data_IF_371838048414
#
_entry.id   IF_371838048414
#
_cell.length_a   1.000
_cell.length_b   1.000
_cell.length_c   1.000
_cell.angle_alpha   90.00
_cell.angle_beta   90.00
_cell.angle_gamma   90.00
#
_symmetry.space_group_name_H-M   'P 1'
#
loop_
_entity.id
_entity.type
_entity.pdbx_description
1 polymer ?
#
# COMPACT_ATOMS: atom_id res chain seq x y z
N UNK A 1 -23.38 -1.48 -4.97
CA UNK A 1 -22.72 -1.36 -4.22
C UNK A 1 -21.84 -2.95 -3.58
N UNK A 2 -23.26 -3.81 -3.79
CA UNK A 2 -22.99 -5.13 -3.27
C UNK A 2 -21.98 -6.03 -3.91
N UNK A 3 -22.01 -6.03 -5.32
CA UNK A 3 -21.24 -6.94 -6.08
C UNK A 3 -19.84 -7.06 -6.59
N UNK A 4 -19.20 -5.49 -6.30
CA UNK A 4 -17.69 -5.40 -5.56
C UNK A 4 -17.26 -5.70 -4.11
N UNK A 5 -18.03 -5.57 -3.37
CA UNK A 5 -18.14 -6.03 -2.07
C UNK A 5 -17.97 -7.19 -2.09
N UNK A 6 -18.82 -8.24 -2.18
CA UNK A 6 -18.82 -9.54 -2.64
C UNK A 6 -17.78 -10.26 -3.57
N UNK A 7 -17.56 -9.91 -4.32
CA UNK A 7 -16.28 -10.19 -4.85
C UNK A 7 -14.67 -9.80 -4.01
N UNK A 8 -15.01 -8.52 -3.21
CA UNK A 8 -13.86 -8.33 -2.20
C UNK A 8 -13.84 -9.47 -1.20
N UNK A 9 -14.95 -9.46 -0.76
CA UNK A 9 -14.92 -10.52 0.49
C UNK A 9 -14.32 -11.89 0.26
N UNK A 10 -14.83 -12.14 -0.92
CA UNK A 10 -14.81 -13.79 -1.55
C UNK A 10 -13.44 -14.25 -1.89
N UNK A 11 -12.96 -12.56 -1.76
CA UNK A 11 -11.17 -12.68 -2.44
C UNK A 11 -10.43 -12.84 -1.11
N UNK A 12 -10.92 -12.02 0.14
CA UNK A 12 -10.39 -11.86 1.72
C UNK A 12 -9.16 -10.32 1.12
N UNK A 13 -9.94 -9.73 0.07
CA UNK A 13 -9.35 -8.32 0.01
C UNK A 13 -9.91 -7.39 0.26
N UNK A 14 -10.91 -7.41 0.81
CA UNK A 14 -11.78 -6.36 1.17
C UNK A 14 -11.45 -5.33 2.48
N UNK A 15 -10.50 -6.16 3.54
CA UNK A 15 -9.66 -4.80 4.57
C UNK A 15 -9.09 -3.92 3.78
N UNK A 16 -8.53 -4.28 2.77
CA UNK A 16 -7.63 -3.23 2.21
C UNK A 16 -8.45 -2.19 0.66
N UNK A 17 -9.60 -2.59 0.88
CA UNK A 17 -10.54 -1.85 -0.62
C UNK A 17 -11.57 -1.64 -0.07
N UNK A 18 -12.19 -1.71 1.05
CA UNK A 18 -13.38 -1.30 2.08
C UNK A 18 -13.06 0.40 2.16
N UNK A 19 -13.78 1.02 1.73
CA UNK A 19 -13.50 3.09 1.68
C UNK A 19 -13.87 3.75 2.57
N UNK A 20 -14.76 3.10 3.58
CA UNK A 20 -15.00 3.31 5.07
C UNK A 20 -14.08 3.32 5.91
N UNK A 21 -13.28 2.14 5.40
CA UNK A 21 -11.76 1.79 6.10
C UNK A 21 -10.64 1.76 5.72
N UNK A 22 -10.49 2.78 4.54
CA UNK A 22 -9.69 2.41 3.77
C UNK A 22 -8.77 4.39 4.45
N UNK A 23 -7.62 4.23 4.46
CA UNK A 23 -7.38 5.82 4.65
C UNK A 23 -7.05 7.06 3.67
N UNK A 24 -7.60 7.95 3.86
CA UNK A 24 -7.61 9.16 2.93
C UNK A 24 -6.71 9.33 1.95
N UNK A 25 -5.09 8.53 2.12
CA UNK A 25 -4.09 8.58 1.74
C UNK A 25 -3.37 7.12 1.54
N UNK A 26 -3.51 6.50 0.40
CA UNK A 26 -2.94 5.53 0.15
C UNK A 26 -1.82 5.26 0.87
N UNK A 27 -1.59 3.64 1.00
CA UNK A 27 -0.20 3.24 1.48
C UNK A 27 0.76 3.99 0.94
N UNK A 28 2.21 4.50 1.15
CA UNK A 28 2.95 4.56 0.58
C UNK A 28 4.44 3.68 0.48
N UNK A 29 4.81 3.46 -0.75
CA UNK A 29 6.12 2.70 -0.41
C UNK A 29 6.97 2.93 0.50
N UNK A 30 7.35 1.91 1.38
CA UNK A 30 8.20 2.13 2.68
C UNK A 30 9.73 2.60 2.01
N UNK A 31 10.58 3.24 2.84
CA UNK A 31 11.64 3.44 2.32
C UNK A 31 12.53 2.65 3.23
N UNK A 32 13.65 2.46 2.49
CA UNK A 32 14.57 1.33 3.03
C UNK A 32 15.29 2.08 3.92
N UNK A 33 15.75 1.59 5.33
CA UNK A 33 16.50 2.67 6.27
C UNK A 33 17.98 2.57 5.79
N UNK A 34 18.82 3.42 6.31
CA UNK A 34 20.06 3.69 5.64
C UNK A 34 21.06 3.60 7.16
N UNK A 35 21.89 3.17 7.11
CA UNK A 35 22.82 2.84 8.22
C UNK A 35 23.13 4.59 8.95
N UNK A 36 23.01 5.43 7.92
CA UNK A 36 23.04 6.62 8.46
C UNK A 36 21.73 7.19 9.43
N UNK A 37 20.21 6.79 9.63
CA UNK A 37 19.67 6.59 10.09
C UNK A 37 19.64 6.12 11.64
N UNK A 38 20.33 5.29 11.86
CA UNK A 38 20.73 5.20 13.35
C UNK A 38 22.07 5.54 14.11
N UNK A 39 22.88 6.21 13.15
CA UNK A 39 24.30 7.22 13.75
C UNK A 39 24.10 8.38 14.00
N UNK A 40 22.63 8.97 13.57
CA UNK A 40 22.14 10.36 13.72
C UNK A 40 21.76 10.43 15.63
N UNK A 41 21.35 8.98 15.82
CA UNK A 41 20.68 9.29 17.50
C UNK A 41 21.83 9.69 18.57
N UNK A 42 21.21 10.88 19.47
CA UNK A 42 22.87 11.59 20.36
C UNK A 42 23.03 10.20 20.96
N UNK A 43 24.07 9.60 20.91
CA UNK A 43 24.81 9.01 21.96
C UNK A 43 25.77 9.63 22.81
N UNK A 44 25.59 9.86 23.73
CA UNK A 44 25.97 11.02 24.77
C UNK A 44 27.35 10.77 25.20
N UNK A 45 28.16 9.89 24.02
CA UNK A 45 29.61 9.30 23.85
C UNK A 45 30.55 9.58 22.82
N UNK A 46 30.02 10.67 21.87
CA UNK A 46 30.91 11.07 20.85
C UNK A 46 31.85 12.21 20.87
N UNK A 47 33.11 12.04 21.48
CA UNK A 47 34.18 12.31 20.87
C UNK A 47 34.13 12.59 19.31
N UNK A 48 34.16 13.69 18.93
CA UNK A 48 34.35 14.03 17.16
C UNK A 48 35.44 13.84 16.82
N UNK A 49 35.44 12.72 16.00
CA UNK A 49 36.76 13.05 14.84
C UNK A 49 36.61 11.83 13.72
N UNK A 50 35.74 10.45 13.90
CA UNK A 50 35.56 9.56 13.68
C UNK A 50 34.73 9.52 12.56
N UNK A 51 35.01 8.76 11.15
CA UNK A 51 34.27 9.14 10.16
C UNK A 51 33.08 7.87 10.40
N UNK A 52 32.16 8.33 10.12
CA UNK A 52 30.07 8.23 10.01
C UNK A 52 30.63 6.63 10.28
N UNK A 53 29.89 5.63 10.27
CA UNK A 53 29.66 3.84 9.56
C UNK A 53 28.99 4.72 8.36
N UNK A 54 29.69 3.60 7.19
CA UNK A 54 29.13 3.69 5.69
C UNK A 54 28.55 1.82 5.78
N UNK A 55 28.94 1.41 6.42
CA UNK A 55 29.06 -0.21 6.42
C UNK A 55 28.14 -0.90 7.90
N UNK A 56 27.68 -1.88 7.80
CA UNK A 56 26.74 -2.36 8.56
C UNK A 56 27.41 -2.95 9.80
N UNK A 57 29.05 -3.70 9.26
CA UNK A 57 30.48 -4.23 10.20
C UNK A 57 30.88 -2.53 10.96
N UNK A 58 30.54 -1.28 10.53
CA UNK A 58 31.32 -0.13 10.96
C UNK A 58 29.96 0.09 12.37
N UNK A 59 28.72 -0.52 12.51
CA UNK A 59 28.10 -0.19 13.45
C UNK A 59 28.77 -0.85 14.83
N UNK A 60 28.47 -0.03 15.77
CA UNK A 60 28.54 -0.63 17.22
C UNK A 60 26.84 -1.39 17.68
N UNK A 61 27.60 -2.38 18.31
CA UNK A 61 26.10 -3.09 18.69
C UNK A 61 24.54 -2.32 18.67
N UNK A 62 24.91 -1.56 19.34
CA UNK A 62 23.82 -0.93 19.89
C UNK A 62 22.90 -0.15 18.82
N UNK A 63 23.86 0.23 17.83
CA UNK A 63 23.11 0.96 16.56
C UNK A 63 22.73 -0.26 15.76
N UNK A 64 23.57 -1.55 15.81
CA UNK A 64 23.33 -2.34 14.78
C UNK A 64 22.20 -3.14 15.21
N UNK A 65 22.21 -3.03 16.79
CA UNK A 65 20.22 -3.76 17.21
C UNK A 65 19.36 -2.75 16.86
N UNK A 66 19.44 -1.49 16.79
CA UNK A 66 17.98 -0.65 16.29
C UNK A 66 18.50 -0.78 14.94
N UNK A 67 19.38 -0.78 13.97
CA UNK A 67 19.25 -0.92 12.33
C UNK A 67 18.32 -2.28 11.99
N UNK A 68 18.56 -3.47 13.01
CA UNK A 68 17.50 -4.58 12.65
C UNK A 68 16.45 -4.31 13.13
N UNK A 69 16.21 -3.75 13.83
CA UNK A 69 14.62 -3.42 13.92
C UNK A 69 14.03 -2.25 13.41
N UNK A 70 14.65 -1.41 13.06
CA UNK A 70 14.23 -0.88 11.36
C UNK A 70 13.77 -1.56 10.55
N UNK A 71 14.55 -2.14 10.13
CA UNK A 71 14.98 -2.86 8.68
C UNK A 71 13.22 -3.94 9.16
N UNK A 72 13.55 -4.62 10.07
CA UNK A 72 12.44 -5.80 10.46
C UNK A 72 10.95 -4.89 10.27
N UNK A 73 10.95 -3.79 10.83
CA UNK A 73 9.75 -2.54 10.42
C UNK A 73 9.28 -2.20 9.12
N UNK A 74 10.80 -2.13 8.35
CA UNK A 74 10.59 -1.72 6.60
C UNK A 74 9.58 -3.12 6.22
N UNK A 75 10.52 -4.27 6.88
CA UNK A 75 9.75 -5.56 6.06
C UNK A 75 8.81 -5.91 5.67
N UNK A 76 7.95 -5.86 7.22
CA UNK A 76 6.49 -5.83 7.55
C UNK A 76 5.88 -4.83 6.41
N UNK A 77 6.12 -3.46 6.99
CA UNK A 77 5.56 -2.50 6.25
C UNK A 77 5.69 -2.83 4.58
N UNK A 78 6.38 -3.05 4.35
CA UNK A 78 6.54 -3.37 2.48
C UNK A 78 5.89 -4.52 2.15
N UNK A 79 5.78 -5.66 2.96
CA UNK A 79 4.75 -7.08 3.12
C UNK A 79 3.18 -5.94 2.87
N UNK A 80 2.81 -5.13 3.72
CA UNK A 80 1.17 -5.01 3.79
C UNK A 80 1.17 -3.93 2.72
N UNK A 81 2.14 -3.16 2.14
CA UNK A 81 2.13 -2.22 1.28
C UNK A 81 1.75 -3.04 -0.33
N UNK A 82 2.40 -4.43 -0.26
CA UNK A 82 2.64 -5.28 -1.65
C UNK A 82 0.90 -6.07 -1.64
N UNK A 83 0.55 -6.50 -0.22
CA UNK A 83 -0.38 -6.86 -0.21
C UNK A 83 -2.05 -6.02 -0.24
N UNK A 84 -1.63 -4.65 -0.03
CA UNK A 84 -2.67 -3.81 -0.54
C UNK A 84 -2.14 -3.33 -2.33
N UNK A 85 -1.38 -3.43 -2.73
CA UNK A 85 -1.46 -3.13 -3.95
C UNK A 85 -1.85 -4.31 -5.04
N UNK A 86 -1.61 -5.17 -4.28
CA UNK A 86 -2.32 -6.65 -4.78
C UNK A 86 -3.85 -6.61 -4.78
N UNK A 87 -4.41 -6.54 -3.49
CA UNK A 87 -5.71 -6.43 -3.45
C UNK A 87 -6.20 -5.65 -4.38
N UNK A 88 -5.59 -4.25 -4.72
CA UNK A 88 -6.03 -3.65 -6.05
C UNK A 88 -6.46 -3.77 -7.39
N UNK A 89 -5.22 -4.18 -7.62
CA UNK A 89 -4.92 -4.81 -8.69
C UNK A 89 -5.59 -5.83 -8.80
N UNK A 90 -6.35 -7.17 -7.97
CA UNK A 90 -7.43 -8.07 -7.80
C UNK A 90 -8.94 -7.11 -8.55
N UNK A 91 -8.86 -6.05 -7.71
CA UNK A 91 -10.48 -5.67 -7.78
C UNK A 91 -10.63 -4.64 -9.05
N UNK A 92 -9.44 -4.11 -9.66
CA UNK A 92 -9.42 -4.03 -11.04
C UNK A 92 -9.99 -4.51 -12.25
N UNK A 93 -8.87 -6.13 -11.80
CA UNK A 93 -9.29 -7.46 -12.96
C UNK A 93 -10.84 -7.43 -12.53
N UNK A 94 -11.14 -8.09 -11.62
CA UNK A 94 -12.89 -8.33 -11.51
C UNK A 94 -13.29 -7.39 -11.89
N UNK A 95 -13.49 -6.55 -11.52
CA UNK A 95 -14.10 -5.38 -12.28
C UNK A 95 -14.01 -5.13 -13.51
N UNK A 96 -13.22 -5.02 -14.29
CA UNK A 96 -12.84 -5.03 -16.21
C UNK A 96 -13.30 -6.39 -16.30
N UNK A 97 -13.22 -7.69 -15.83
CA UNK A 97 -14.03 -8.82 -16.37
C UNK A 97 -15.63 -8.86 -16.04
N UNK A 98 -16.15 -7.97 -15.64
CA UNK A 98 -17.52 -7.81 -15.10
C UNK A 98 -18.46 -6.66 -16.19
N UNK A 99 -17.44 -5.93 -16.57
CA UNK A 99 -17.79 -4.58 -17.27
C UNK A 99 -17.72 -5.11 -18.77
N UNK A 100 -18.96 -3.91 -19.65
CA UNK A 100 -18.75 -4.49 -21.12
C UNK A 100 -17.72 -4.11 -21.50
N UNK A 101 -17.11 -4.18 -23.36
CA UNK A 101 -16.05 -3.21 -23.72
C UNK A 101 -16.07 -2.15 -23.85
N UNK A 102 -17.17 -1.00 -23.77
CA UNK A 102 -16.99 0.19 -23.20
C UNK A 102 -16.91 0.93 -22.15
N UNK A 103 -17.60 0.26 -21.28
CA UNK A 103 -16.84 0.10 -19.80
C UNK A 103 -15.87 0.05 -19.23
N UNK A 104 -14.94 -1.00 -20.50
CA UNK A 104 -13.26 -1.27 -19.84
C UNK A 104 -12.71 -0.16 -20.43
N UNK A 105 -12.98 0.80 -21.68
CA UNK A 105 -12.04 1.80 -21.88
C UNK A 105 -12.50 3.04 -21.07
N UNK A 106 -13.38 3.70 -20.04
CA UNK A 106 -13.59 4.13 -19.20
C UNK A 106 -12.52 4.09 -18.01
N UNK A 107 -12.48 2.95 -17.79
CA UNK A 107 -11.39 2.61 -16.46
C UNK A 107 -10.00 2.85 -16.73
N UNK A 108 -9.52 2.33 -17.81
CA UNK A 108 -8.31 2.19 -18.81
C UNK A 108 -7.99 4.03 -18.28
N UNK A 109 -6.10 4.14 -17.35
CA UNK A 109 -5.62 5.40 -17.42
C UNK A 109 -5.88 6.04 -16.11
N UNK A 110 -6.95 5.19 -15.27
CA UNK A 110 -7.36 5.74 -13.93
C UNK A 110 -6.62 5.29 -12.71
N UNK A 111 -6.42 6.55 -11.69
CA UNK A 111 -5.61 5.86 -10.51
C UNK A 111 -6.73 4.68 -9.98
N UNK A 112 -6.02 4.08 -9.13
CA UNK A 112 -6.84 2.43 -8.64
C UNK A 112 -7.87 3.05 -7.79
N UNK A 113 -7.67 4.39 -6.48
CA UNK A 113 -9.23 4.84 -6.30
C UNK A 113 -9.33 5.12 -7.20
N UNK A 114 -9.37 6.62 -8.28
CA UNK A 114 -10.36 6.98 -9.42
C UNK A 114 -11.48 6.06 -9.98
N UNK A 115 -10.73 4.89 -10.59
CA UNK A 115 -11.36 3.45 -11.08
C UNK A 115 -12.23 3.26 -9.94
N UNK A 116 -11.82 2.49 -8.57
CA UNK A 116 -12.99 2.43 -7.62
C UNK A 116 -14.13 2.93 -7.50
N UNK A 117 -13.61 4.34 -7.54
CA UNK A 117 -15.21 5.30 -7.71
C UNK A 117 -15.79 5.50 -8.49
N UNK A 118 -15.21 5.27 -10.09
CA UNK A 118 -16.32 5.42 -11.31
C UNK A 118 -16.69 4.04 -11.32
N UNK A 119 -16.18 3.15 -10.81
CA UNK A 119 -16.88 1.80 -10.82
C UNK A 119 -17.88 1.88 -10.04
N UNK A 120 -18.36 2.03 -8.81
CA UNK A 120 -18.82 2.52 -8.05
C UNK A 120 -20.02 2.90 -8.86
N UNK A 121 -19.69 4.28 -9.16
CA UNK A 121 -20.96 5.19 -10.09
C UNK A 121 -21.55 4.50 -11.09
N UNK A 122 -20.67 3.92 -12.29
CA UNK A 122 -20.96 3.17 -13.18
C UNK A 122 -22.30 2.15 -12.66
N UNK A 123 -21.85 0.95 -11.70
CA UNK A 123 -22.22 0.16 -11.34
C UNK A 123 -24.07 0.59 -10.66
N UNK A 124 -23.66 1.77 -10.18
CA UNK A 124 -24.82 2.08 -9.14
C UNK A 124 -25.97 2.65 -10.24
N UNK A 125 -25.51 2.95 -11.06
CA UNK A 125 -26.76 3.31 -12.40
C UNK A 125 -27.39 2.30 -12.88
N UNK A 126 -26.28 1.44 -12.91
CA UNK A 126 -26.84 -0.16 -13.60
C UNK A 126 -28.18 -0.65 -13.05
N UNK A 127 -27.87 -0.95 -11.40
CA UNK A 127 -28.85 -1.14 -10.49
C UNK A 127 -29.52 -0.66 -10.46
N UNK A 128 -30.02 0.42 -10.80
CA UNK A 128 -31.40 1.42 -10.77
C UNK A 128 -31.70 0.96 -12.52
N UNK A 129 -31.03 0.93 -13.39
CA UNK A 129 -31.51 0.72 -14.87
C UNK A 129 -32.43 -0.73 -15.03
N UNK A 130 -32.33 -1.90 -14.19
CA UNK A 130 -33.09 -2.87 -14.13
C UNK A 130 -34.68 -2.79 -13.39
N UNK A 131 -34.69 -1.98 -12.97
CA UNK A 131 -36.15 -1.72 -12.61
C UNK A 131 -36.66 -0.53 -13.31
N UNK A 132 -36.96 -1.11 -15.02
CA UNK A 132 -37.77 -0.02 -15.38
C UNK A 132 -38.61 -0.73 -16.60
#
# INVERSE_FOLDING_TARGET
YTAVQDYALSNGVWKYTNPNKQPATPPQEPIKPQISDVVKRPSNTFISDEPSPTRLIDLIPDQLSIYKILLSEYESSKSDYLRYMRAIELLKQGIRSSLTPEGRQIVNGLSPREAIIKLRTTFALSSQSKNR
#
